data_IF_428188914812
#
_entry.id   IF_428188914812
#
_cell.length_a   1.000
_cell.length_b   1.000
_cell.length_c   1.000
_cell.angle_alpha   90.00
_cell.angle_beta   90.00
_cell.angle_gamma   90.00
#
_symmetry.space_group_name_H-M   'P 1'
#
loop_
_entity.id
_entity.type
_entity.pdbx_description
1 polymer ?
#
# COMPACT_ATOMS: atom_id res chain seq x y z
N UNK A 1 -18.51 27.33 26.69
CA UNK A 1 -16.85 26.89 26.17
C UNK A 1 -17.73 25.86 25.07
N UNK A 2 -17.10 25.89 23.77
CA UNK A 2 -17.64 25.51 22.68
C UNK A 2 -16.42 24.56 22.50
N UNK A 3 -16.16 23.07 23.16
CA UNK A 3 -14.80 22.14 22.88
C UNK A 3 -15.32 21.34 21.30
N UNK A 4 -14.36 21.68 20.54
CA UNK A 4 -13.83 20.93 20.15
C UNK A 4 -14.64 20.18 18.69
N UNK A 5 -14.57 21.19 17.48
CA UNK A 5 -14.84 20.55 16.53
C UNK A 5 -13.14 19.66 15.84
N UNK A 6 -13.68 18.53 16.50
CA UNK A 6 -12.81 17.37 15.84
C UNK A 6 -13.33 17.65 14.48
N UNK A 7 -12.60 18.04 13.59
CA UNK A 7 -12.56 17.72 11.57
C UNK A 7 -12.14 16.08 11.35
N UNK A 8 -12.44 15.52 10.57
CA UNK A 8 -12.87 14.06 10.27
C UNK A 8 -11.14 13.94 9.95
N UNK A 9 -10.73 13.38 11.09
CA UNK A 9 -9.41 12.85 10.45
C UNK A 9 -9.27 11.92 8.98
N UNK A 10 -9.38 12.52 8.00
CA UNK A 10 -9.53 12.05 6.69
C UNK A 10 -8.33 11.54 6.39
N UNK A 11 -8.38 10.28 5.98
CA UNK A 11 -7.55 9.02 6.10
C UNK A 11 -6.69 9.53 5.04
N UNK A 12 -5.66 10.42 4.62
CA UNK A 12 -5.41 10.67 3.25
C UNK A 12 -4.37 9.84 2.11
N UNK A 13 -4.85 8.81 1.09
CA UNK A 13 -4.20 8.34 0.58
C UNK A 13 -2.71 9.24 0.02
N UNK A 14 -1.64 8.48 0.22
CA UNK A 14 -0.20 9.38 -0.81
C UNK A 14 -0.02 8.80 -1.52
N UNK A 15 -0.01 7.49 -1.96
CA UNK A 15 0.34 6.96 -2.92
C UNK A 15 0.26 5.84 -3.56
N UNK A 16 -0.22 4.72 -4.21
CA UNK A 16 -0.69 3.37 -4.47
C UNK A 16 0.58 3.00 -5.78
N UNK A 17 0.70 2.00 -5.53
CA UNK A 17 1.87 1.08 -6.44
C UNK A 17 1.07 0.08 -7.05
N UNK A 18 1.46 -0.44 -8.08
CA UNK A 18 0.63 -1.44 -8.61
C UNK A 18 1.54 -2.27 -9.52
N UNK A 19 2.06 -3.31 -9.12
CA UNK A 19 2.77 -4.19 -10.00
C UNK A 19 2.36 -5.25 -10.84
N UNK A 20 2.52 -5.72 -11.89
CA UNK A 20 1.97 -6.50 -13.05
C UNK A 20 3.26 -7.51 -13.61
N UNK A 21 2.55 -8.44 -13.71
CA UNK A 21 3.82 -9.58 -14.67
C UNK A 21 2.72 -10.00 -15.83
N UNK A 22 3.36 -9.64 -17.03
CA UNK A 22 2.53 -10.22 -17.93
C UNK A 22 1.21 -9.60 -18.31
N UNK A 23 0.94 -8.14 -17.58
CA UNK A 23 -0.40 -7.89 -17.32
C UNK A 23 -1.11 -8.34 -16.45
N UNK A 24 -0.58 -8.91 -15.78
CA UNK A 24 -1.54 -9.50 -14.59
C UNK A 24 -1.24 -9.36 -13.57
N UNK A 25 -2.23 -8.52 -12.34
CA UNK A 25 -1.59 -8.01 -11.38
C UNK A 25 -1.15 -9.05 -10.41
N UNK A 26 -0.20 -8.32 -9.74
CA UNK A 26 0.45 -9.76 -9.00
C UNK A 26 1.20 -8.98 -7.33
N UNK A 27 1.21 -7.39 -6.95
CA UNK A 27 0.32 -6.61 -6.01
C UNK A 27 -0.07 -5.56 -6.06
N UNK A 28 -0.80 -4.42 -4.98
CA UNK A 28 -0.86 -3.28 -5.24
C UNK A 28 -0.37 -2.94 -3.67
N UNK A 29 0.12 -1.86 -3.45
CA UNK A 29 0.48 -1.54 -1.84
C UNK A 29 -0.08 0.29 -2.13
N UNK A 30 -1.07 0.73 -1.37
CA UNK A 30 -1.64 1.58 -0.90
C UNK A 30 -0.99 2.20 0.54
N UNK A 31 -0.18 3.29 0.40
CA UNK A 31 0.21 3.93 1.52
C UNK A 31 -1.08 5.08 1.98
N UNK A 32 -1.57 4.80 3.19
CA UNK A 32 -2.40 5.60 4.02
C UNK A 32 -2.17 6.71 5.24
N UNK A 33 -2.15 7.76 4.98
CA UNK A 33 -1.59 8.86 6.58
C UNK A 33 -2.92 9.36 7.15
N UNK A 34 -3.41 9.19 8.62
CA UNK A 34 -4.30 9.39 8.95
C UNK A 34 -3.46 10.44 10.22
N UNK A 35 -2.26 10.78 9.76
CA UNK A 35 -1.85 12.28 10.90
C UNK A 35 -1.10 11.97 12.15
N UNK A 36 -1.43 10.73 12.56
CA UNK A 36 -0.64 10.24 13.54
C UNK A 36 0.35 8.97 13.85
N UNK A 37 -0.05 8.36 12.13
CA UNK A 37 0.26 7.07 11.96
C UNK A 37 0.02 7.06 10.11
N UNK A 38 0.98 6.18 9.63
CA UNK A 38 0.62 5.74 8.36
C UNK A 38 0.56 4.20 7.93
N UNK A 39 -0.16 4.22 7.42
CA UNK A 39 -0.82 2.66 7.17
C UNK A 39 -0.28 2.40 5.55
N UNK A 40 -0.03 0.91 5.59
CA UNK A 40 0.38 0.52 4.37
C UNK A 40 -0.47 -0.72 4.19
N UNK A 41 -1.42 -0.72 3.01
CA UNK A 41 -2.69 -1.70 2.87
C UNK A 41 -1.60 -2.03 1.62
N UNK A 42 -1.68 -3.70 1.76
CA UNK A 42 -1.34 -4.38 0.33
C UNK A 42 -3.04 -5.17 0.18
N UNK A 43 -2.61 -5.93 -1.22
CA UNK A 43 -3.59 -6.45 -2.28
C UNK A 43 -1.99 -7.65 -2.97
N UNK A 44 -2.28 -9.07 -2.73
CA UNK A 44 -1.68 -9.74 -3.42
C UNK A 44 -2.00 -10.71 -4.27
N UNK A 45 -1.99 -11.25 -5.47
CA UNK A 45 -2.21 -11.97 -6.14
C UNK A 45 -1.61 -13.79 -6.98
N UNK A 46 -1.34 -14.08 -5.49
CA UNK A 46 -0.21 -15.26 -5.78
C UNK A 46 -0.42 -15.90 -7.09
N UNK A 47 0.79 -16.18 -8.07
CA UNK A 47 0.58 -16.88 -9.32
C UNK A 47 -0.19 -18.79 -8.93
N UNK A 48 0.12 -19.28 -8.46
CA UNK A 48 -0.79 -20.11 -7.95
C UNK A 48 -1.94 -20.67 -7.43
N UNK A 49 -2.91 -19.29 -6.80
CA UNK A 49 -4.16 -19.23 -6.33
C UNK A 49 -5.17 -19.96 -6.78
N UNK A 50 -6.14 -20.82 -6.61
CA UNK A 50 -7.01 -21.11 -7.00
C UNK A 50 -8.37 -20.21 -6.61
N UNK A 51 -8.30 -18.92 -6.55
CA UNK A 51 -9.11 -17.71 -6.55
C UNK A 51 -8.65 -16.58 -7.47
N UNK A 52 -9.18 -15.75 -7.73
CA UNK A 52 -8.82 -14.58 -8.31
C UNK A 52 -8.84 -13.81 -7.09
N UNK A 53 -9.60 -13.79 -6.20
CA UNK A 53 -9.46 -12.72 -5.15
C UNK A 53 -8.16 -12.38 -4.40
N UNK A 54 -7.37 -11.34 -4.09
CA UNK A 54 -6.19 -11.52 -3.75
C UNK A 54 -6.31 -11.59 -2.05
N UNK A 55 -4.91 -11.61 -1.80
CA UNK A 55 -4.97 -12.09 -0.12
C UNK A 55 -4.33 -10.68 0.02
N UNK A 56 -4.84 -10.58 1.72
CA UNK A 56 -4.30 -8.88 1.88
C UNK A 56 -3.45 -9.33 3.02
N UNK A 57 -1.98 -9.15 3.04
CA UNK A 57 -1.24 -9.02 3.79
C UNK A 57 -0.95 -7.92 4.66
N UNK A 58 -1.34 -8.01 5.81
CA UNK A 58 -1.20 -6.74 6.82
C UNK A 58 -2.22 -6.37 7.31
N UNK A 59 -2.54 -4.97 8.37
CA UNK A 59 -1.96 -4.12 7.63
C UNK A 59 -0.50 -3.57 8.22
N UNK A 60 0.18 -2.64 7.71
CA UNK A 60 1.64 -2.82 8.26
C UNK A 60 1.31 -1.13 8.65
N UNK A 61 1.65 -0.95 9.99
CA UNK A 61 1.50 0.41 10.32
C UNK A 61 2.88 1.01 10.72
N UNK A 62 3.04 2.26 10.28
CA UNK A 62 4.31 3.07 10.53
C UNK A 62 3.93 4.42 11.59
N UNK A 63 4.92 4.39 12.24
CA UNK A 63 5.04 6.11 12.70
C UNK A 63 4.93 7.66 11.82
N UNK A 64 5.57 7.54 10.93
CA UNK A 64 5.73 8.57 9.85
C UNK A 64 5.47 8.34 8.47
N UNK A 65 4.82 8.96 7.25
CA UNK A 65 4.77 9.08 6.03
C UNK A 65 6.52 8.34 5.65
N UNK A 66 7.46 8.75 5.95
CA UNK A 66 8.66 8.38 5.78
C UNK A 66 9.05 6.99 5.90
N UNK A 67 8.71 6.66 7.33
CA UNK A 67 9.02 5.26 7.20
C UNK A 67 8.18 4.45 6.18
N UNK A 68 6.89 4.57 6.09
CA UNK A 68 5.92 3.95 4.79
C UNK A 68 6.21 4.06 3.86
N UNK A 69 6.73 5.15 3.58
CA UNK A 69 7.65 5.46 1.79
C UNK A 69 8.83 4.65 2.06
N UNK A 70 9.85 4.35 2.55
CA UNK A 70 10.84 3.34 2.76
C UNK A 70 10.16 1.76 2.88
N UNK A 71 9.36 1.28 3.21
CA UNK A 71 8.59 0.04 3.39
C UNK A 71 8.35 -0.08 1.86
N UNK A 72 7.33 0.86 1.09
CA UNK A 72 6.83 0.65 -0.26
C UNK A 72 8.31 0.45 -1.14
N UNK A 73 8.90 1.57 -0.72
CA UNK A 73 10.13 1.75 -2.26
C UNK A 73 11.06 -0.02 -1.87
N UNK A 74 11.33 0.05 -0.88
CA UNK A 74 12.02 -1.92 -0.83
C UNK A 74 11.40 -2.82 -1.43
N UNK A 75 10.15 -3.01 -1.28
CA UNK A 75 9.15 -3.81 -2.01
C UNK A 75 8.76 -3.31 -3.02
N UNK A 76 8.85 -2.09 -3.31
CA UNK A 76 8.81 -2.09 -5.50
C UNK A 76 10.00 -2.55 -5.93
N UNK A 77 11.39 -2.13 -4.81
CA UNK A 77 12.60 -2.56 -5.55
C UNK A 77 12.51 -4.28 -6.01
N UNK A 78 12.16 -4.89 -4.77
CA UNK A 78 11.91 -6.35 -5.13
C UNK A 78 11.42 -6.95 -6.13
N UNK A 79 9.99 -5.95 -6.59
CA UNK A 79 8.60 -6.39 -7.33
C UNK A 79 9.55 -6.37 -9.28
N UNK A 80 10.52 -5.65 -8.84
CA UNK A 80 11.36 -4.78 -10.14
C UNK A 80 12.14 -6.19 -10.72
N UNK A 81 13.28 -6.46 -9.41
CA UNK A 81 14.13 -7.59 -9.54
C UNK A 81 13.55 -8.91 -9.79
N UNK A 82 12.39 -9.43 -9.30
CA UNK A 82 11.44 -10.24 -9.96
C UNK A 82 10.32 -10.58 -11.14
N UNK A 83 10.58 -9.00 -11.93
CA UNK A 83 10.53 -9.10 -12.93
C UNK A 83 8.82 -8.71 -13.24
N UNK A 84 8.27 -7.90 -11.83
CA UNK A 84 6.99 -6.70 -12.24
C UNK A 84 7.41 -5.66 -13.10
N UNK A 85 6.30 -5.06 -13.72
CA UNK A 85 6.33 -3.90 -14.30
C UNK A 85 5.70 -2.74 -12.92
N UNK A 86 6.07 -1.69 -12.12
CA UNK A 86 5.29 -1.25 -11.40
C UNK A 86 4.83 0.08 -11.87
N UNK A 87 3.66 -0.04 -11.86
CA UNK A 87 2.76 1.69 -12.19
C UNK A 87 2.53 2.26 -10.83
N UNK A 88 2.44 4.00 -10.60
CA UNK A 88 1.51 4.70 -9.99
C UNK A 88 0.19 4.66 -10.50
N UNK A 89 -0.70 5.10 -9.62
CA UNK A 89 -2.39 4.86 -10.01
C UNK A 89 -2.81 6.24 -9.43
#
# INVERSE_FOLDING_TARGET
>A
MIEGDARPDVARELYVRHARVDGRSVALLRAIDFGDSCVVETEVWPPNASSEEPVRPGPYTFRSPVEATRFVTHAVEALIVLGCEVHAS
#
